data_IF_958102775410
#
_entry.id   IF_958102775410
#
_cell.length_a   1.000
_cell.length_b   1.000
_cell.length_c   1.000
_cell.angle_alpha   90.00
_cell.angle_beta   90.00
_cell.angle_gamma   90.00
#
_symmetry.space_group_name_H-M   'P 1'
#
loop_
_entity.id
_entity.type
_entity.pdbx_description
1 polymer ?
#
# COMPACT_ATOMS: atom_id res chain seq x y z
N UNK A 1 -14.48 15.42 39.61
CA UNK A 1 -13.88 16.68 40.13
C UNK A 1 -12.48 16.18 39.47
N UNK A 2 -11.59 16.15 38.75
CA UNK A 2 -9.97 16.48 38.96
C UNK A 2 -9.50 16.22 37.82
N UNK A 3 -9.37 17.24 36.83
CA UNK A 3 -8.06 17.44 36.50
C UNK A 3 -7.18 16.61 35.50
N UNK A 4 -6.99 17.19 34.59
CA UNK A 4 -6.35 18.53 33.06
C UNK A 4 -4.73 18.23 33.19
N UNK A 5 -4.36 18.04 31.77
CA UNK A 5 -2.95 18.74 31.57
C UNK A 5 -2.15 17.54 31.63
N UNK A 6 -0.56 17.26 30.61
CA UNK A 6 -0.57 17.45 28.89
C UNK A 6 0.78 16.37 28.66
N UNK A 7 0.80 16.71 27.24
CA UNK A 7 2.00 16.51 26.43
C UNK A 7 3.23 15.60 27.02
N UNK A 8 3.69 14.76 26.33
CA UNK A 8 5.13 15.22 25.42
C UNK A 8 5.88 13.54 24.78
N UNK A 9 5.82 13.54 23.79
CA UNK A 9 6.60 12.90 22.83
C UNK A 9 6.83 12.76 21.54
N UNK A 10 7.01 14.15 21.05
CA UNK A 10 7.54 14.35 19.83
C UNK A 10 8.87 13.49 19.14
N UNK A 11 8.89 12.42 18.34
CA UNK A 11 10.37 12.30 17.76
C UNK A 11 10.36 12.88 16.22
N UNK A 12 10.88 14.00 16.61
CA UNK A 12 11.43 15.12 15.21
C UNK A 12 12.45 13.51 14.65
N UNK A 13 12.17 13.68 13.14
CA UNK A 13 13.66 12.62 12.96
C UNK A 13 13.64 13.05 11.53
N UNK A 14 14.60 14.36 11.55
CA UNK A 14 15.00 15.20 10.64
C UNK A 14 16.56 14.34 9.62
N UNK A 15 16.05 13.47 8.66
CA UNK A 15 17.43 13.19 7.93
C UNK A 15 16.86 13.56 6.14
N UNK A 16 17.55 14.64 5.92
CA UNK A 16 17.25 15.45 4.40
C UNK A 16 17.53 14.61 3.23
N UNK A 17 16.34 15.29 2.30
CA UNK A 17 16.59 14.99 0.95
C UNK A 17 15.67 14.48 0.24
N UNK A 18 14.29 14.23 -0.16
CA UNK A 18 13.37 14.01 -0.84
C UNK A 18 12.15 15.20 -1.00
N UNK A 19 12.89 16.62 -1.94
CA UNK A 19 12.07 17.82 -1.59
C UNK A 19 10.92 17.50 -2.48
N UNK A 20 9.29 18.00 -1.62
CA UNK A 20 7.99 18.06 -2.15
C UNK A 20 7.24 17.08 -1.95
N UNK A 21 6.78 16.17 -1.12
CA UNK A 21 5.58 15.40 -0.27
C UNK A 21 5.08 15.70 0.89
N UNK A 22 4.47 16.34 1.27
CA UNK A 22 4.06 17.71 2.19
C UNK A 22 2.76 16.35 2.24
N UNK A 23 3.26 15.12 3.12
CA UNK A 23 2.08 14.31 3.62
C UNK A 23 2.32 14.75 5.10
N UNK A 24 0.86 15.40 5.26
CA UNK A 24 0.97 15.63 7.05
C UNK A 24 0.42 14.41 6.97
N UNK A 25 0.92 13.47 7.79
CA UNK A 25 0.50 12.53 8.30
C UNK A 25 -0.41 12.25 9.81
N UNK A 26 -0.78 13.70 10.53
CA UNK A 26 -1.85 13.74 10.89
C UNK A 26 -2.99 13.80 10.16
N UNK A 27 -3.26 14.15 9.37
CA UNK A 27 -3.96 14.39 8.23
C UNK A 27 -4.11 13.36 7.76
N UNK A 28 -3.37 12.44 7.14
CA UNK A 28 -3.62 10.66 6.61
C UNK A 28 -3.85 9.87 8.01
N UNK A 29 -3.79 10.20 8.99
CA UNK A 29 -4.21 9.00 10.39
C UNK A 29 -5.84 9.52 10.71
N UNK A 30 -5.74 10.85 10.39
CA UNK A 30 -7.32 11.31 10.42
C UNK A 30 -8.39 11.06 9.23
N UNK A 31 -7.80 11.02 8.05
CA UNK A 31 -8.73 10.08 6.77
C UNK A 31 -8.79 9.12 6.97
N UNK A 32 -7.88 8.51 7.20
CA UNK A 32 -8.11 6.47 7.78
C UNK A 32 -9.31 6.35 8.27
N UNK A 33 -8.89 7.34 9.69
CA UNK A 33 -10.29 7.23 10.94
C UNK A 33 -11.52 7.75 10.00
N UNK A 34 -11.92 8.64 9.07
CA UNK A 34 -12.53 8.98 8.24
C UNK A 34 -13.26 8.25 7.16
N UNK A 35 -12.32 7.63 6.75
CA UNK A 35 -12.86 6.48 5.66
C UNK A 35 -13.16 5.13 6.55
N UNK A 36 -12.81 4.59 7.53
CA UNK A 36 -13.54 3.44 8.29
C UNK A 36 -14.57 4.08 9.12
N UNK A 37 -16.02 4.56 8.64
CA UNK A 37 -16.70 4.85 9.69
C UNK A 37 -17.62 3.58 9.98
N UNK A 38 -16.84 2.93 11.02
CA UNK A 38 -17.61 1.50 11.56
C UNK A 38 -19.27 1.91 10.75
N UNK A 39 -19.81 0.77 10.22
CA UNK A 39 -21.28 0.77 10.17
C UNK A 39 -21.60 0.26 11.53
N UNK A 40 -21.91 1.01 12.33
CA UNK A 40 -22.42 1.25 13.66
C UNK A 40 -23.83 0.95 13.65
N UNK A 41 -24.08 -0.81 14.42
CA UNK A 41 -25.33 -1.30 13.93
C UNK A 41 -26.71 -0.30 13.63
N UNK A 42 -26.34 0.93 13.90
CA UNK A 42 -28.03 2.04 13.86
C UNK A 42 -27.79 2.56 12.71
N UNK A 43 -26.69 2.29 11.69
CA UNK A 43 -26.27 2.60 10.25
C UNK A 43 -28.43 2.55 9.50
N UNK A 44 -28.80 3.67 9.36
CA UNK A 44 -29.46 3.65 8.60
C UNK A 44 -29.98 2.73 7.00
N UNK A 45 -28.39 2.39 6.66
CA UNK A 45 -27.84 1.34 5.35
C UNK A 45 -28.06 -0.20 6.47
N UNK A 46 -27.33 0.07 7.26
CA UNK A 46 -27.62 -1.56 8.25
C UNK A 46 -28.85 -1.86 8.43
N UNK A 47 -29.79 -1.06 8.56
CA UNK A 47 -31.34 -0.84 8.92
C UNK A 47 -31.67 -1.58 7.39
N UNK A 48 -31.87 -0.84 6.49
CA UNK A 48 -31.98 -1.14 5.06
C UNK A 48 -31.69 -2.82 4.69
N UNK A 49 -30.41 -2.76 4.74
CA UNK A 49 -29.92 -3.93 4.44
C UNK A 49 -30.60 -4.62 5.41
N UNK A 50 -30.53 -5.32 7.04
CA UNK A 50 -31.51 -5.94 7.57
C UNK A 50 -32.80 -5.93 7.12
N UNK A 51 -33.61 -5.25 6.56
CA UNK A 51 -35.04 -5.62 6.28
C UNK A 51 -35.59 -5.87 4.94
N UNK A 52 -34.11 -5.83 3.78
CA UNK A 52 -34.21 -6.22 2.65
C UNK A 52 -34.39 -7.82 2.00
N UNK A 53 -33.36 -8.07 3.30
CA UNK A 53 -32.76 -9.65 3.22
C UNK A 53 -33.38 -10.09 4.20
N UNK A 54 -34.22 -11.36 4.28
CA UNK A 54 -35.10 -12.12 5.39
C UNK A 54 -34.01 -12.88 5.46
N UNK A 55 -33.80 -12.51 6.72
CA UNK A 55 -32.23 -13.43 7.48
C UNK A 55 -32.77 -14.46 8.16
N UNK A 56 -34.06 -14.53 8.31
CA UNK A 56 -35.05 -16.08 8.66
C UNK A 56 -35.93 -16.70 7.72
N UNK A 57 -35.31 -16.14 6.38
CA UNK A 57 -35.74 -17.13 5.25
C UNK A 57 -34.38 -17.74 5.00
N UNK A 58 -33.24 -17.83 4.96
CA UNK A 58 -32.37 -18.25 4.79
C UNK A 58 -32.10 -19.44 5.42
N UNK A 59 -31.89 -20.80 4.38
CA UNK A 59 -32.40 -22.04 5.81
C UNK A 59 -30.60 -22.38 5.80
N UNK A 60 -30.74 -22.93 7.22
CA UNK A 60 -29.81 -23.28 8.14
C UNK A 60 -28.24 -23.59 7.16
N UNK A 61 -28.66 -24.02 5.97
CA UNK A 61 -28.14 -24.88 5.11
C UNK A 61 -27.18 -24.15 4.10
N UNK A 62 -27.97 -23.24 3.46
CA UNK A 62 -27.51 -22.06 2.78
C UNK A 62 -26.55 -21.02 3.52
N UNK A 63 -26.76 -20.31 4.67
CA UNK A 63 -26.01 -20.14 5.76
C UNK A 63 -24.51 -20.36 5.79
N UNK A 64 -25.14 -21.90 5.70
CA UNK A 64 -23.62 -22.34 6.25
C UNK A 64 -22.95 -23.02 4.82
N UNK A 65 -23.31 -22.81 3.63
CA UNK A 65 -22.44 -23.17 2.71
C UNK A 65 -21.84 -21.56 2.06
N UNK A 66 -22.67 -20.61 2.26
CA UNK A 66 -21.88 -19.29 2.60
C UNK A 66 -20.85 -19.00 3.48
N UNK A 67 -20.91 -19.71 4.66
CA UNK A 67 -19.52 -19.46 5.95
C UNK A 67 -18.63 -20.30 5.55
N UNK A 68 -18.95 -21.75 4.58
CA UNK A 68 -17.86 -22.22 4.26
C UNK A 68 -17.19 -22.14 2.65
N UNK A 69 -17.66 -21.22 2.36
CA UNK A 69 -17.18 -20.46 0.77
C UNK A 69 -15.85 -19.95 1.26
N UNK A 70 -15.00 -20.69 0.50
CA UNK A 70 -13.46 -20.09 0.57
C UNK A 70 -13.37 -18.65 0.62
N UNK A 71 -14.03 -17.87 0.03
CA UNK A 71 -14.01 -16.03 -0.24
C UNK A 71 -14.53 -15.35 0.76
N UNK A 72 -15.47 -15.94 1.99
CA UNK A 72 -16.17 -15.68 2.64
C UNK A 72 -15.01 -15.99 3.85
N UNK A 73 -14.83 -17.28 3.84
CA UNK A 73 -14.09 -17.35 4.75
C UNK A 73 -12.20 -16.82 5.18
N UNK A 74 -11.80 -16.14 3.82
CA UNK A 74 -10.67 -15.34 3.61
C UNK A 74 -11.14 -14.00 4.09
N UNK A 75 -12.09 -13.22 3.96
CA UNK A 75 -12.59 -12.05 3.93
C UNK A 75 -12.70 -12.05 5.69
N UNK A 76 -13.49 -13.02 6.65
CA UNK A 76 -13.85 -13.01 7.36
C UNK A 76 -12.46 -13.08 8.50
N UNK A 77 -11.37 -13.89 7.92
CA UNK A 77 -10.09 -13.66 8.82
C UNK A 77 -9.39 -12.95 8.41
N UNK A 78 -9.71 -12.11 7.44
CA UNK A 78 -8.64 -10.92 7.12
C UNK A 78 -9.32 -9.96 8.31
N UNK A 79 -10.46 -9.54 8.60
CA UNK A 79 -11.39 -8.48 9.24
C UNK A 79 -11.12 -9.25 11.10
N UNK A 80 -11.18 -10.30 11.38
CA UNK A 80 -10.38 -10.60 12.65
C UNK A 80 -9.59 -10.23 12.73
N UNK A 81 -8.50 -10.80 11.75
CA UNK A 81 -7.29 -10.27 11.99
C UNK A 81 -6.77 -8.29 12.10
N UNK A 82 -7.36 -7.83 11.22
CA UNK A 82 -7.22 -6.45 11.72
C UNK A 82 -7.94 -5.74 12.60
N UNK A 83 -9.29 -6.66 13.46
CA UNK A 83 -9.47 -6.28 14.22
C UNK A 83 -8.74 -6.26 15.56
N UNK A 84 -7.88 -7.52 15.51
CA UNK A 84 -7.17 -8.13 16.42
C UNK A 84 -5.82 -7.21 16.72
N UNK A 85 -5.30 -7.06 15.58
CA UNK A 85 -4.49 -5.74 15.47
C UNK A 85 -4.55 -4.49 16.13
N UNK A 86 -5.78 -3.92 15.38
CA UNK A 86 -6.03 -2.38 15.80
C UNK A 86 -6.46 -2.18 17.68
N UNK A 87 -7.30 -4.09 17.96
CA UNK A 87 -6.92 -3.91 19.53
C UNK A 87 -5.77 -4.14 20.55
N UNK A 88 -5.18 -4.73 19.75
CA UNK A 88 -3.68 -4.88 20.39
C UNK A 88 -2.77 -3.44 20.31
N UNK A 89 -3.46 -2.97 19.27
CA UNK A 89 -2.56 -1.66 19.61
C UNK A 89 -3.44 -0.24 20.21
N UNK A 90 -4.63 -0.45 20.59
CA UNK A 90 -5.46 0.20 21.43
C UNK A 90 -4.97 0.12 23.23
N UNK A 91 -4.61 -1.06 23.05
CA UNK A 91 -4.58 -1.74 24.33
C UNK A 91 -5.89 -2.27 24.97
N UNK A 92 -6.86 -2.60 23.76
CA UNK A 92 -7.87 -3.81 24.38
C UNK A 92 -8.56 -4.80 24.07
N UNK A 93 -6.87 -5.17 23.17
CA UNK A 93 -7.08 -6.55 23.01
C UNK A 93 -6.07 -7.65 23.90
N UNK A 94 -6.69 -9.00 23.93
CA UNK A 94 -5.91 -10.15 24.04
C UNK A 94 -4.44 -10.87 23.74
N UNK A 95 -3.93 -10.18 22.13
CA UNK A 95 -2.61 -10.55 21.56
C UNK A 95 -1.78 -10.78 22.49
N UNK A 96 -0.90 -11.77 22.93
CA UNK A 96 0.26 -10.91 23.21
C UNK A 96 1.16 -10.56 22.43
N UNK A 97 2.21 -9.77 22.62
CA UNK A 97 3.44 -9.15 22.04
C UNK A 97 4.40 -10.18 20.44
N UNK A 98 4.01 -11.30 20.99
CA UNK A 98 4.44 -12.57 19.99
C UNK A 98 3.34 -12.47 19.02
N UNK A 99 2.12 -13.04 19.77
CA UNK A 99 0.93 -12.76 18.88
C UNK A 99 0.85 -11.83 17.55
N UNK A 100 0.89 -10.71 18.29
CA UNK A 100 0.82 -9.48 17.17
C UNK A 100 1.89 -9.12 16.00
N UNK A 101 3.51 -9.75 16.77
CA UNK A 101 4.11 -9.79 15.66
C UNK A 101 4.23 -10.75 14.83
N UNK A 102 3.73 -12.01 14.71
CA UNK A 102 3.19 -13.09 14.22
C UNK A 102 1.77 -12.90 13.16
N UNK A 103 0.67 -12.13 13.53
CA UNK A 103 0.14 -11.57 12.96
C UNK A 103 0.21 -10.47 11.83
N UNK A 104 1.64 -9.38 12.03
CA UNK A 104 1.81 -8.49 11.33
C UNK A 104 2.78 -8.97 9.76
N UNK A 105 3.22 -10.12 10.65
CA UNK A 105 4.06 -10.61 9.36
C UNK A 105 3.37 -11.50 8.49
N UNK A 106 1.81 -12.25 9.03
CA UNK A 106 0.90 -12.94 8.32
C UNK A 106 0.41 -11.92 7.16
N UNK A 107 -0.22 -10.84 7.42
CA UNK A 107 -0.70 -10.39 6.62
C UNK A 107 0.28 -9.15 5.66
N UNK A 108 1.64 -9.40 5.90
CA UNK A 108 2.63 -8.36 5.17
C UNK A 108 2.61 -10.10 3.80
N UNK A 109 3.20 -11.31 4.68
CA UNK A 109 3.66 -12.34 3.61
C UNK A 109 2.41 -12.85 2.93
N UNK A 110 1.26 -12.34 3.23
CA UNK A 110 0.25 -12.84 2.45
C UNK A 110 -0.35 -11.49 1.49
N UNK A 111 0.15 -9.98 1.43
CA UNK A 111 0.12 -8.94 0.76
C UNK A 111 -1.49 -8.80 0.36
N UNK A 112 -1.79 -9.06 2.23
CA UNK A 112 -3.09 -7.81 2.43
C UNK A 112 -2.89 -6.92 2.90
N UNK A 113 -1.77 -6.38 2.99
CA UNK A 113 -1.27 -4.91 3.00
C UNK A 113 -0.06 -4.61 2.06
N UNK A 114 0.76 -3.67 1.81
CA UNK A 114 1.62 -2.86 1.63
C UNK A 114 2.50 -3.11 2.27
N UNK A 115 4.06 -3.12 1.44
CA UNK A 115 5.09 -2.85 2.54
C UNK A 115 5.51 -1.78 3.42
N UNK A 116 5.02 -0.36 2.98
CA UNK A 116 5.09 0.69 3.50
C UNK A 116 4.08 0.37 4.92
N UNK A 117 2.41 -0.57 4.68
CA UNK A 117 1.67 -0.48 5.79
C UNK A 117 2.48 -1.45 6.84
N UNK A 118 3.03 -2.23 6.30
CA UNK A 118 3.58 -3.81 7.30
C UNK A 118 4.87 -3.16 8.17
N UNK A 119 5.56 -1.96 7.01
CA UNK A 119 7.03 -1.83 7.58
C UNK A 119 5.98 -0.60 9.13
N UNK A 120 5.22 -0.07 8.86
CA UNK A 120 4.28 1.04 9.61
C UNK A 120 4.04 -0.11 10.91
N UNK A 121 3.51 -1.62 10.54
CA UNK A 121 2.85 -1.69 11.75
C UNK A 121 3.96 -2.30 12.60
N UNK A 122 5.08 -2.67 11.92
CA UNK A 122 6.27 -3.45 12.55
C UNK A 122 6.64 -2.29 13.61
N UNK A 123 7.33 -0.96 12.87
CA UNK A 123 7.66 0.10 13.76
C UNK A 123 6.52 0.39 15.02
N UNK A 124 5.98 0.69 14.34
CA UNK A 124 4.43 0.88 15.90
C UNK A 124 4.64 -0.38 16.79
N UNK A 125 4.27 -1.54 16.30
CA UNK A 125 4.96 -2.53 17.60
C UNK A 125 6.34 -2.61 18.43
N UNK A 126 7.16 -2.40 17.62
CA UNK A 126 8.40 -2.09 18.15
C UNK A 126 8.53 -0.63 19.16
N UNK A 127 8.05 0.33 18.61
CA UNK A 127 7.69 1.24 19.91
C UNK A 127 6.73 0.95 21.34
N UNK A 128 5.72 0.18 21.01
CA UNK A 128 5.01 -0.65 22.14
C UNK A 128 5.72 -1.59 22.94
N UNK A 129 6.82 -2.21 22.07
CA UNK A 129 7.55 -3.03 23.27
C UNK A 129 9.03 -2.85 23.44
N UNK A 130 10.00 -1.61 22.98
CA UNK A 130 10.45 -1.52 23.44
C UNK A 130 10.62 -0.78 25.21
N UNK A 131 11.98 -1.30 25.39
CA UNK A 131 12.12 -0.72 27.16
C UNK A 131 12.52 0.47 27.25
N UNK A 132 13.40 0.68 26.12
CA UNK A 132 13.42 2.26 25.77
C UNK A 132 13.36 2.87 24.38
N UNK A 133 13.76 4.17 24.41
CA UNK A 133 14.04 5.25 22.99
C UNK A 133 15.21 4.43 22.35
N UNK A 134 16.49 4.23 23.05
CA UNK A 134 17.12 3.95 22.74
C UNK A 134 17.33 2.58 21.33
N UNK A 135 16.71 1.74 22.84
CA UNK A 135 16.67 0.49 22.26
C UNK A 135 15.72 0.19 20.78
N UNK A 136 14.59 0.80 21.09
CA UNK A 136 13.52 1.31 19.07
C UNK A 136 14.48 1.90 18.80
N UNK A 137 14.88 2.72 18.31
CA UNK A 137 15.67 3.01 17.50
C UNK A 137 16.81 2.12 16.79
N UNK A 138 17.21 1.62 17.53
CA UNK A 138 18.43 0.53 17.03
C UNK A 138 17.82 -0.30 16.32
N UNK A 139 16.57 -0.77 16.66
CA UNK A 139 15.86 -1.76 16.08
C UNK A 139 14.96 -1.41 15.06
N UNK A 140 14.58 -0.48 14.97
CA UNK A 140 13.72 -0.08 14.00
C UNK A 140 14.67 0.49 12.77
N UNK A 141 15.99 0.98 13.03
CA UNK A 141 17.24 1.61 12.04
C UNK A 141 17.57 -0.12 11.28
N UNK A 142 17.62 -1.42 12.15
CA UNK A 142 17.47 -2.53 11.80
C UNK A 142 16.81 -2.85 10.69
N UNK A 143 15.72 -2.88 10.98
CA UNK A 143 14.05 -2.85 10.24
C UNK A 143 14.28 -2.31 9.15
N UNK A 144 14.10 -0.55 8.79
CA UNK A 144 14.42 -0.10 7.68
C UNK A 144 15.29 -0.41 6.86
N UNK A 145 16.88 -1.08 7.29
CA UNK A 145 17.86 -1.58 6.60
C UNK A 145 17.47 -2.80 5.84
N UNK A 146 16.95 -3.82 6.19
CA UNK A 146 16.16 -4.91 5.93
C UNK A 146 14.91 -4.13 4.75
N UNK A 147 14.20 -3.87 5.38
CA UNK A 147 13.24 -3.00 3.80
C UNK A 147 13.99 -2.49 2.92
N UNK A 148 14.62 -1.52 2.85
CA UNK A 148 15.91 -0.95 2.08
C UNK A 148 16.46 -2.09 1.20
N UNK A 149 16.74 -3.21 1.95
CA UNK A 149 17.76 -4.10 1.48
C UNK A 149 16.61 -4.93 0.04
N UNK A 150 15.68 -5.24 0.44
CA UNK A 150 14.32 -5.63 -0.22
C UNK A 150 13.99 -5.46 -1.11
N UNK A 151 14.18 -3.57 -1.24
CA UNK A 151 13.29 -2.89 -2.41
C UNK A 151 14.67 -2.88 -3.09
N UNK A 152 15.70 -2.47 -2.51
CA UNK A 152 16.63 -2.72 -3.93
C UNK A 152 17.41 -4.10 -4.30
N UNK A 153 16.43 -4.99 -4.07
CA UNK A 153 16.71 -5.86 -4.43
C UNK A 153 15.51 -6.73 -5.45
N UNK A 154 14.27 -5.83 -5.48
CA UNK A 154 13.20 -5.75 -6.35
C UNK A 154 13.45 -5.01 -7.52
N UNK A 155 14.59 -4.25 -7.18
CA UNK A 155 15.19 -3.09 -8.30
C UNK A 155 16.31 -3.50 -9.20
N UNK A 156 17.05 -4.05 -7.95
CA UNK A 156 18.19 -4.93 -9.20
C UNK A 156 17.81 -5.94 -9.92
N UNK A 157 16.92 -6.88 -9.67
CA UNK A 157 16.20 -7.96 -9.97
C UNK A 157 15.52 -7.80 -11.51
N UNK A 158 14.83 -6.75 -11.70
CA UNK A 158 14.03 -6.10 -12.50
C UNK A 158 14.38 -5.81 -14.02
N UNK A 159 14.28 -6.76 -14.84
CA UNK A 159 14.88 -6.37 -16.22
C UNK A 159 13.79 -5.88 -17.18
N UNK A 160 13.24 -4.70 -17.33
CA UNK A 160 12.73 -4.23 -18.42
C UNK A 160 12.58 -5.11 -19.73
N UNK A 161 13.86 -5.53 -20.32
CA UNK A 161 13.79 -6.07 -21.45
C UNK A 161 13.65 -7.58 -21.41
N UNK A 162 13.41 -8.33 -20.17
CA UNK A 162 12.47 -9.25 -19.88
C UNK A 162 11.49 -9.44 -19.66
N UNK A 163 10.68 -8.49 -18.83
CA UNK A 163 9.28 -8.33 -18.03
C UNK A 163 8.81 -7.40 -18.51
N UNK A 164 8.86 -7.02 -19.44
CA UNK A 164 7.94 -5.78 -20.09
C UNK A 164 7.88 -5.91 -21.51
N UNK A 165 6.73 -6.94 -21.92
CA UNK A 165 6.54 -7.19 -23.35
C UNK A 165 6.38 -6.24 -24.54
N UNK A 166 7.27 -6.77 -25.72
CA UNK A 166 7.77 -5.47 -26.46
C UNK A 166 8.75 -4.22 -25.97
N UNK A 167 9.03 -3.91 -24.39
CA UNK A 167 10.13 -3.35 -24.67
C UNK A 167 11.44 -3.09 -25.21
N UNK A 168 12.54 -4.64 -25.07
CA UNK A 168 13.66 -4.69 -26.53
C UNK A 168 12.82 -4.28 -27.93
N UNK A 169 11.83 -4.54 -28.10
CA UNK A 169 11.18 -3.83 -29.63
C UNK A 169 11.21 -2.28 -29.79
N UNK A 170 10.38 -1.91 -28.45
CA UNK A 170 10.41 -0.37 -28.56
C UNK A 170 11.85 0.50 -28.43
N UNK A 171 12.78 -0.09 -27.77
CA UNK A 171 13.96 0.49 -27.84
C UNK A 171 15.08 0.44 -28.89
N UNK A 172 14.66 -0.87 -29.69
CA UNK A 172 15.33 -0.49 -31.08
C UNK A 172 14.75 0.48 -32.12
N UNK A 173 13.45 0.52 -31.86
CA UNK A 173 12.35 1.25 -32.45
C UNK A 173 12.93 2.89 -32.41
N UNK A 174 13.24 3.53 -30.72
CA UNK A 174 13.56 4.66 -30.55
C UNK A 174 14.64 5.21 -30.66
N UNK A 175 15.68 4.04 -30.82
CA UNK A 175 16.87 4.09 -31.54
C UNK A 175 17.21 4.61 -32.69
N UNK A 176 16.66 3.95 -33.44
CA UNK A 176 16.10 4.10 -35.51
C UNK A 176 15.85 5.51 -35.22
N UNK A 177 14.68 5.79 -34.48
CA UNK A 177 14.06 6.72 -34.82
C UNK A 177 14.96 8.58 -34.32
N UNK A 178 15.49 7.67 -33.12
CA UNK A 178 16.46 9.11 -32.81
C UNK A 178 17.96 9.35 -33.78
N UNK A 179 18.21 8.30 -34.08
CA UNK A 179 19.42 8.50 -35.16
C UNK A 179 18.69 8.96 -36.64
N UNK A 180 17.81 8.83 -36.96
CA UNK A 180 16.59 8.97 -38.54
C UNK A 180 16.37 10.84 -38.21
N UNK A 181 15.95 11.25 -37.11
CA UNK A 181 15.05 12.45 -36.81
C UNK A 181 16.78 13.15 -36.75
N UNK A 182 17.74 12.86 -35.91
CA UNK A 182 18.98 13.44 -35.86
C UNK A 182 20.24 13.87 -37.82
N UNK A 183 19.72 13.32 -38.12
CA UNK A 183 20.02 13.33 -39.50
C UNK A 183 19.41 13.82 -40.60
N UNK A 184 17.82 14.57 -40.50
CA UNK A 184 17.16 15.11 -40.57
C UNK A 184 17.37 16.18 -41.15
N UNK A 185 17.59 17.15 -41.79
CA UNK A 185 17.30 18.96 -42.15
C UNK A 185 16.20 19.20 -42.26
N UNK A 186 14.92 18.75 -42.88
CA UNK A 186 13.57 19.40 -43.18
C UNK A 186 12.65 17.96 -42.05
N UNK A 187 11.60 18.58 -41.86
CA UNK A 187 10.88 17.96 -41.20
C UNK A 187 9.22 18.44 -41.63
N UNK A 188 8.86 16.64 -42.04
CA UNK A 188 7.01 17.01 -42.72
C UNK A 188 6.26 17.89 -41.75
N UNK A 189 5.08 18.21 -43.22
CA UNK A 189 4.09 19.44 -42.42
C UNK A 189 4.75 20.93 -41.73
N UNK A 190 6.00 20.94 -41.91
CA UNK A 190 6.91 22.21 -41.36
C UNK A 190 6.70 22.23 -39.92
N UNK A 191 6.94 20.70 -39.50
CA UNK A 191 6.44 20.50 -37.99
C UNK A 191 8.24 20.74 -37.90
N UNK A 192 8.53 21.43 -36.00
CA UNK A 192 9.87 21.57 -35.79
C UNK A 192 10.90 19.93 -35.47
N UNK A 193 11.73 20.07 -35.25
CA UNK A 193 12.21 18.97 -35.17
C UNK A 193 11.47 17.61 -33.76
N UNK A 194 11.83 18.88 -32.97
CA UNK A 194 11.13 18.31 -31.76
C UNK A 194 9.64 17.91 -31.94
N UNK A 195 8.59 18.27 -31.95
CA UNK A 195 7.54 17.70 -32.65
C UNK A 195 7.33 16.34 -33.72
N UNK A 196 8.26 16.31 -34.42
CA UNK A 196 8.37 15.62 -35.12
C UNK A 196 8.72 14.02 -34.75
N UNK A 197 10.08 14.03 -33.81
CA UNK A 197 10.60 13.51 -32.51
C UNK A 197 9.69 12.59 -31.82
N UNK A 198 8.77 13.60 -31.47
CA UNK A 198 7.73 13.25 -30.44
C UNK A 198 6.46 12.34 -31.01
N UNK A 199 6.37 12.98 -32.20
CA UNK A 199 5.44 11.99 -32.90
C UNK A 199 5.71 10.88 -33.13
N UNK A 200 7.17 10.41 -33.79
CA UNK A 200 7.24 9.46 -33.81
C UNK A 200 7.27 8.48 -33.01
N UNK A 201 8.10 8.95 -31.68
CA UNK A 201 8.15 8.49 -30.42
C UNK A 201 6.81 7.67 -30.28
N UNK A 202 5.67 8.58 -30.02
CA UNK A 202 4.43 8.08 -30.17
C UNK A 202 3.68 6.96 -30.56
N UNK A 203 3.87 6.84 -31.98
CA UNK A 203 3.55 6.43 -32.84
C UNK A 203 4.31 4.84 -32.71
N UNK A 204 5.28 4.90 -32.24
CA UNK A 204 6.52 3.55 -32.00
C UNK A 204 5.90 2.89 -30.88
N UNK A 205 5.62 3.55 -29.41
CA UNK A 205 5.01 2.96 -28.46
C UNK A 205 3.63 2.59 -28.97
N UNK A 206 2.49 3.50 -30.01
CA UNK A 206 1.63 2.74 -29.84
C UNK A 206 1.16 1.57 -30.97
N UNK A 207 2.45 1.42 -31.57
CA UNK A 207 2.61 0.24 -32.34
C UNK A 207 2.77 -1.02 -31.66
N UNK A 208 4.28 -1.00 -30.54
CA UNK A 208 4.74 -1.93 -29.60
C UNK A 208 3.58 -2.31 -28.54
N UNK A 209 2.91 -1.27 -27.92
CA UNK A 209 2.03 -1.79 -26.85
C UNK A 209 0.80 -1.75 -26.73
N UNK A 210 0.63 -0.94 -27.67
CA UNK A 210 -1.55 -0.46 -28.41
C UNK A 210 -1.79 0.49 -27.64
N UNK A 211 -2.97 0.83 -27.68
CA UNK A 211 -3.57 2.07 -27.44
C UNK A 211 -4.02 2.04 -25.99
#
# INVERSE_FOLDING_TARGET
>A
MRKLILLAGAVTLAVVGVDHYDIDVRSGVTKVRQLIEPLEGDSELVKNISNRIPWSQLENTEVKELLDHPRVKAYLDQENIKRALKDYFSGLGELSSEEAWEAIEEVEREARVTGYEALSLKLAWLEKNSVSQGEFKLRAEELFNVYRSQAQSVIDDYDPHIEVPGFSTYKELEQSIVEEVQQMTSFPGGMSRHEYLRKRLQDARETVYGS
#
